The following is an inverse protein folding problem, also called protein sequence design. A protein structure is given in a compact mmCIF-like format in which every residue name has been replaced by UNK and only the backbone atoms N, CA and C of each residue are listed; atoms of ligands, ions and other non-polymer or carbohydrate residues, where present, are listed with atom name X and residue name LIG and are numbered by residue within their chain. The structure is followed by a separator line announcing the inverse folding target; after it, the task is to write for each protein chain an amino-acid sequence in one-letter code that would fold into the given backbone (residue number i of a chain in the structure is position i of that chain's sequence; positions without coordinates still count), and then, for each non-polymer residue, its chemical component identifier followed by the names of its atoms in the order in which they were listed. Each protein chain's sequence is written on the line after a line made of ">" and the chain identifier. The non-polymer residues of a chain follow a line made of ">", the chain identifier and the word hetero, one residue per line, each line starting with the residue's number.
data_IF_751400498268
#
_entry.id   IF_751400498268
#
_cell.length_a   1.000
_cell.length_b   1.000
_cell.length_c   1.000
_cell.angle_alpha   90.00
_cell.angle_beta   90.00
_cell.angle_gamma   90.00
#
_symmetry.space_group_name_H-M   'P 1'
#
loop_
_entity.id
_entity.type
_entity.pdbx_description
1 polymer ?
#
# COMPACT_ATOMS: atom_id res chain seq x y z
N UNK A 1 -8.34 27.58 -18.61
CA UNK A 1 -7.51 26.36 -19.34
C UNK A 1 -7.56 24.99 -18.06
N UNK A 2 -8.51 23.98 -18.81
CA UNK A 2 -8.36 22.73 -18.36
C UNK A 2 -7.28 22.42 -17.61
N UNK A 3 -7.08 21.77 -16.13
CA UNK A 3 -6.27 21.17 -15.71
C UNK A 3 -5.67 19.81 -16.26
N UNK A 4 -4.79 18.76 -16.36
CA UNK A 4 -4.30 18.17 -17.12
C UNK A 4 -4.49 16.89 -15.34
N UNK A 5 -5.25 15.96 -15.58
CA UNK A 5 -5.17 14.81 -14.90
C UNK A 5 -4.43 13.75 -15.05
N UNK A 6 -3.43 13.53 -13.62
CA UNK A 6 -2.82 12.32 -13.61
C UNK A 6 -3.11 11.78 -12.28
N UNK A 7 -3.38 10.10 -12.77
CA UNK A 7 -3.33 9.30 -11.44
C UNK A 7 -2.44 8.98 -10.72
N UNK A 8 -2.49 9.16 -9.84
CA UNK A 8 -0.99 9.16 -8.90
C UNK A 8 -1.09 7.89 -8.08
N UNK A 9 -0.41 7.03 -8.18
CA UNK A 9 -0.58 5.66 -7.61
C UNK A 9 0.65 5.40 -6.25
N UNK A 10 0.11 5.67 -5.01
CA UNK A 10 1.10 5.56 -3.83
C UNK A 10 1.34 4.08 -3.56
N UNK A 11 2.50 3.42 -4.04
CA UNK A 11 2.58 2.24 -4.04
C UNK A 11 3.36 1.75 -2.86
N UNK A 12 2.27 1.52 -2.14
CA UNK A 12 3.03 0.91 -0.46
C UNK A 12 3.58 -0.46 -1.06
N UNK A 13 4.51 -1.02 -0.14
CA UNK A 13 5.57 -1.68 -0.40
C UNK A 13 4.51 -3.20 0.05
N UNK A 14 4.29 -4.45 -0.61
CA UNK A 14 3.66 -5.66 -0.70
C UNK A 14 2.20 -5.37 -0.34
N UNK A 15 1.29 -4.50 -0.77
CA UNK A 15 -0.08 -3.76 -1.14
C UNK A 15 -0.58 -4.25 -2.40
N UNK A 16 -0.17 -5.01 -2.91
CA UNK A 16 -0.42 -5.40 -4.26
C UNK A 16 -0.03 -4.00 -5.16
N UNK A 17 0.80 -2.92 -5.31
CA UNK A 17 1.14 -2.39 -6.34
C UNK A 17 1.63 -2.70 -7.48
N UNK A 18 2.35 -3.70 -7.73
CA UNK A 18 2.93 -4.40 -8.88
C UNK A 18 1.95 -4.82 -9.74
N UNK A 19 0.51 -5.43 -9.30
CA UNK A 19 -0.57 -5.56 -9.96
C UNK A 19 -1.11 -4.60 -10.36
N UNK A 20 -1.13 -4.03 -9.67
CA UNK A 20 -2.08 -2.59 -10.30
C UNK A 20 -1.07 -1.59 -11.76
N UNK A 21 0.18 -1.33 -10.86
CA UNK A 21 1.24 -0.60 -12.05
C UNK A 21 0.75 -1.79 -13.34
N UNK A 22 0.68 -2.69 -13.46
CA UNK A 22 0.19 -3.74 -14.89
C UNK A 22 -1.12 -2.88 -15.46
N UNK A 23 -2.02 -2.59 -14.51
CA UNK A 23 -2.92 -2.37 -14.79
C UNK A 23 -3.23 -0.96 -15.07
N UNK A 24 -2.16 -0.05 -14.79
CA UNK A 24 -1.53 1.32 -15.42
C UNK A 24 -1.12 1.04 -16.57
N UNK A 25 -0.46 0.05 -16.90
CA UNK A 25 0.51 -0.26 -17.78
C UNK A 25 -0.47 -0.43 -19.24
N UNK A 26 -1.30 -1.36 -18.94
CA UNK A 26 -2.15 -1.56 -20.16
C UNK A 26 -3.12 -1.30 -20.72
N UNK A 27 -3.73 0.20 -19.56
CA UNK A 27 -4.51 1.12 -19.49
C UNK A 27 -3.84 2.58 -20.81
N UNK A 28 -2.51 2.92 -20.10
CA UNK A 28 -1.87 4.14 -20.62
C UNK A 28 -0.46 3.41 -21.22
N UNK A 29 0.02 2.60 -20.90
CA UNK A 29 1.19 2.14 -22.19
C UNK A 29 2.38 3.32 -21.21
N UNK A 30 3.15 3.89 -22.56
CA UNK A 30 4.50 5.01 -22.15
C UNK A 30 3.79 5.92 -21.25
N UNK A 31 2.34 6.39 -21.21
CA UNK A 31 2.09 7.14 -20.42
C UNK A 31 1.83 7.14 -19.02
N UNK A 32 2.08 5.52 -18.14
CA UNK A 32 2.01 5.66 -17.09
C UNK A 32 4.15 5.49 -16.90
N UNK A 33 4.24 6.61 -16.09
CA UNK A 33 5.63 6.31 -15.45
C UNK A 33 5.86 5.69 -14.12
N UNK A 34 7.03 5.21 -13.59
CA UNK A 34 7.04 4.58 -12.48
C UNK A 34 8.18 5.08 -11.64
N UNK A 35 8.51 6.06 -10.81
CA UNK A 35 9.75 6.48 -10.84
C UNK A 35 10.35 6.32 -9.26
N UNK A 36 11.02 6.03 -8.22
CA UNK A 36 11.43 6.17 -7.14
C UNK A 36 12.96 6.68 -7.32
N UNK A 37 13.39 7.45 -6.29
CA UNK A 37 15.04 8.44 -6.34
C UNK A 37 16.17 6.68 -5.94
N UNK A 38 17.41 7.35 -5.99
CA UNK A 38 18.54 6.26 -5.79
C UNK A 38 18.30 5.71 -4.62
N UNK A 39 17.95 6.29 -3.36
CA UNK A 39 18.04 5.55 -2.24
C UNK A 39 16.06 5.26 -1.59
N UNK A 40 16.31 3.78 -1.44
CA UNK A 40 15.48 3.31 -1.17
C UNK A 40 13.98 3.61 -0.16
N UNK A 41 14.80 4.77 0.49
CA UNK A 41 13.82 5.08 2.12
C UNK A 41 14.00 6.17 2.17
N UNK A 42 14.33 7.22 0.87
CA UNK A 42 14.17 8.47 0.28
C UNK A 42 12.17 8.76 0.50
N UNK A 43 12.33 9.82 0.86
CA UNK A 43 10.97 10.62 0.45
C UNK A 43 10.80 11.52 -0.68
N UNK A 44 10.45 11.42 -1.56
CA UNK A 44 9.83 12.85 -2.73
C UNK A 44 8.61 13.78 -2.10
N UNK A 45 9.43 14.70 -1.83
CA UNK A 45 8.23 15.75 -1.35
C UNK A 45 7.60 16.75 -2.45
N UNK A 46 6.12 17.42 -2.13
CA UNK A 46 5.11 17.63 -2.99
C UNK A 46 6.08 18.74 -4.15
N UNK A 47 7.18 19.54 -4.12
CA UNK A 47 7.88 20.52 -4.72
C UNK A 47 8.48 19.71 -6.02
N UNK A 48 9.24 18.61 -5.39
CA UNK A 48 9.74 17.50 -6.30
C UNK A 48 8.82 16.56 -7.14
N UNK A 49 7.44 15.96 -5.98
CA UNK A 49 6.59 15.16 -7.33
C UNK A 49 5.80 16.31 -8.48
N UNK A 50 5.89 17.27 -8.22
CA UNK A 50 4.84 18.48 -9.17
C UNK A 50 6.31 18.51 -10.19
N UNK A 51 7.52 18.57 -10.06
CA UNK A 51 8.59 18.83 -10.51
C UNK A 51 8.63 17.77 -11.54
N UNK A 52 8.60 16.44 -11.18
CA UNK A 52 8.81 15.16 -11.87
C UNK A 52 7.82 14.80 -12.62
N UNK A 53 6.75 15.49 -12.34
CA UNK A 53 5.02 15.32 -13.24
C UNK A 53 5.45 15.90 -14.30
N UNK A 54 5.93 17.39 -14.13
CA UNK A 54 5.92 18.48 -15.26
C UNK A 54 6.94 17.96 -16.26
N UNK A 55 7.69 17.14 -15.89
CA UNK A 55 9.05 16.84 -16.70
C UNK A 55 8.37 15.57 -17.89
N UNK A 56 7.18 15.04 -17.27
CA UNK A 56 6.25 14.27 -18.34
C UNK A 56 5.22 14.83 -18.78
N UNK A 57 5.48 15.46 -19.69
CA UNK A 57 4.10 16.18 -20.14
C UNK A 57 2.86 15.02 -20.38
N UNK A 58 3.25 14.19 -21.16
CA UNK A 58 1.93 13.46 -21.40
C UNK A 58 1.88 11.86 -20.55
N UNK A 59 2.57 12.04 -19.45
CA UNK A 59 2.15 11.26 -18.30
C UNK A 59 0.49 11.23 -17.82
N UNK A 60 0.08 10.19 -17.92
CA UNK A 60 -1.68 10.19 -17.36
C UNK A 60 -1.66 9.72 -16.51
N UNK A 61 -0.77 8.61 -15.80
CA UNK A 61 -0.35 7.72 -14.58
C UNK A 61 0.90 7.97 -13.77
N UNK A 62 1.22 7.94 -12.72
CA UNK A 62 2.56 7.97 -11.99
C UNK A 62 2.58 6.82 -10.92
N UNK A 63 3.35 6.04 -10.62
CA UNK A 63 3.82 4.93 -9.50
C UNK A 63 4.94 5.29 -8.83
N UNK A 64 5.05 5.44 -7.33
CA UNK A 64 6.29 5.49 -6.58
C UNK A 64 5.99 4.98 -5.13
N UNK A 65 7.18 4.64 -4.83
CA UNK A 65 6.81 4.09 -3.10
C UNK A 65 7.62 5.09 -2.05
N UNK A 66 7.89 6.36 -3.18
CA UNK A 66 8.94 7.59 -2.22
C UNK A 66 7.99 8.31 -1.92
N UNK A 67 6.55 8.70 -2.57
CA UNK A 67 5.58 9.67 -2.61
C UNK A 67 4.45 9.22 -1.33
N UNK A 68 4.19 10.21 -0.59
CA UNK A 68 3.61 10.14 0.70
C UNK A 68 1.97 10.87 0.53
N UNK A 69 0.70 11.91 1.11
CA UNK A 69 -0.02 12.22 0.90
C UNK A 69 0.18 12.95 2.01
N UNK A 70 -0.46 14.39 1.89
CA UNK A 70 -0.81 14.60 0.93
C UNK A 70 -0.95 14.69 -0.88
N UNK A 71 -1.65 14.71 -1.71
CA UNK A 71 -1.03 15.51 -3.17
C UNK A 71 -0.93 16.72 -3.15
N UNK A 72 0.43 17.28 -3.63
CA UNK A 72 0.61 18.79 -3.78
C UNK A 72 -0.58 18.85 -4.67
N UNK A 73 -1.00 20.10 -4.31
CA UNK A 73 -1.64 21.24 -5.13
C UNK A 73 -1.04 22.00 -5.95
N UNK A 74 -1.49 21.83 -7.50
CA UNK A 74 -1.23 22.26 -8.96
C UNK A 74 -2.49 23.22 -9.09
N UNK A 75 -1.84 24.38 -9.83
CA UNK A 75 -2.79 25.26 -11.13
C UNK A 75 -3.24 24.81 -12.12
N UNK A 76 -2.34 23.57 -13.08
CA UNK A 76 -2.49 23.18 -14.09
C UNK A 76 -2.09 21.75 -14.30
N UNK A 77 -2.57 20.83 -12.93
CA UNK A 77 -2.50 19.39 -12.37
C UNK A 77 -3.88 18.96 -11.92
N UNK A 78 -4.72 18.08 -11.90
CA UNK A 78 -5.43 17.59 -10.87
C UNK A 78 -5.01 15.75 -10.68
N UNK A 79 -3.99 16.00 -9.56
CA UNK A 79 -3.45 14.93 -9.24
C UNK A 79 -4.62 13.64 -8.66
N UNK A 80 -4.85 12.39 -9.30
CA UNK A 80 -6.23 11.59 -8.82
C UNK A 80 -5.51 10.82 -7.27
N UNK A 81 -4.97 10.93 -6.20
CA UNK A 81 -4.70 9.81 -5.42
C UNK A 81 -5.36 7.88 -5.39
N UNK A 82 -4.51 7.03 -5.92
CA UNK A 82 -4.52 6.04 -5.91
C UNK A 82 -3.88 5.00 -4.32
N UNK A 83 -4.77 4.35 -3.78
CA UNK A 83 -3.66 3.86 -2.56
C UNK A 83 -4.53 2.71 -2.57
N UNK A 84 -3.49 1.25 -2.33
CA UNK A 84 -3.97 0.30 -1.89
C UNK A 84 -3.35 -0.24 -0.32
N UNK A 85 -4.53 -0.68 0.67
CA UNK A 85 -4.04 -1.18 1.96
C UNK A 85 -4.63 -2.52 1.75
N UNK A 86 -3.75 -3.38 2.66
CA UNK A 86 -3.87 -4.90 2.92
C UNK A 86 -3.76 -4.78 4.86
N UNK A 87 -4.29 -6.19 5.13
CA UNK A 87 -4.59 -6.15 6.46
C UNK A 87 -2.73 -6.38 6.64
N UNK A 88 -2.43 -5.29 8.03
CA UNK A 88 -1.10 -5.12 8.31
C UNK A 88 0.12 -6.57 8.31
N UNK A 89 -0.90 -7.78 9.00
CA UNK A 89 0.27 -8.38 9.69
C UNK A 89 -0.10 -9.65 8.21
N UNK A 90 -0.89 -9.42 7.21
CA UNK A 90 -0.70 -9.91 5.97
C UNK A 90 0.19 -9.44 5.03
N UNK A 91 0.42 -8.33 5.23
CA UNK A 91 1.70 -7.32 4.56
C UNK A 91 2.82 -8.01 5.24
N UNK A 92 2.89 -8.08 6.37
CA UNK A 92 4.18 -8.54 7.13
C UNK A 92 4.72 -9.84 6.67
N UNK A 93 3.93 -10.70 6.52
CA UNK A 93 3.87 -12.44 5.87
C UNK A 93 4.44 -12.21 4.82
N UNK A 94 3.77 -11.35 4.16
CA UNK A 94 4.03 -11.42 2.54
C UNK A 94 5.51 -10.86 2.15
N UNK A 95 6.09 -10.06 3.29
CA UNK A 95 7.31 -9.08 3.37
C UNK A 95 8.40 -10.32 3.54
N UNK A 96 7.62 -11.38 4.34
CA UNK A 96 8.51 -12.45 4.99
C UNK A 96 9.03 -13.64 3.69
N UNK A 97 7.53 -13.79 3.03
CA UNK A 97 7.76 -14.60 2.24
C UNK A 97 8.16 -14.23 0.94
N UNK A 98 8.36 -12.85 0.39
CA UNK A 98 8.97 -12.25 -0.76
C UNK A 98 10.50 -12.49 -0.62
N UNK A 99 11.13 -11.76 0.79
CA UNK A 99 12.61 -11.84 1.39
C UNK A 99 12.96 -13.35 1.12
N UNK A 100 12.36 -14.26 1.31
CA UNK A 100 12.33 -15.65 1.41
C UNK A 100 13.45 -16.29 0.01
N UNK A 101 12.08 -15.55 -0.89
CA UNK A 101 12.37 -15.65 -2.51
C UNK A 101 13.62 -15.49 -2.85
N UNK A 102 13.83 -14.40 -2.50
CA UNK A 102 14.95 -13.42 -3.44
C UNK A 102 16.68 -13.99 -2.46
N UNK A 103 16.71 -14.45 -1.34
CA UNK A 103 17.49 -15.39 -1.12
C UNK A 103 17.56 -16.48 -2.01
N UNK A 104 16.45 -17.58 -2.13
CA UNK A 104 16.57 -19.17 -2.67
C UNK A 104 16.70 -18.69 -4.63
N UNK A 105 16.57 -17.94 -5.31
CA UNK A 105 16.95 -17.85 -6.83
C UNK A 105 17.68 -18.67 -7.51
N UNK A 106 18.62 -19.85 -5.97
CA UNK A 106 19.13 -20.95 -6.61
C UNK A 106 18.54 -22.00 -6.63
N UNK A 107 17.75 -22.32 -5.78
CA UNK A 107 16.06 -23.24 -5.11
C UNK A 107 15.12 -23.03 -5.30
N UNK A 108 14.65 -22.65 -6.82
CA UNK A 108 13.24 -23.03 -7.17
C UNK A 108 12.57 -24.35 -7.83
N UNK A 109 13.32 -25.17 -6.80
CA UNK A 109 12.69 -26.51 -6.79
C UNK A 109 12.14 -26.91 -5.25
N UNK A 110 12.86 -25.99 -4.16
CA UNK A 110 12.47 -26.71 -3.13
C UNK A 110 10.77 -26.08 -2.64
N UNK A 111 10.05 -27.65 -2.97
CA UNK A 111 8.55 -26.99 -1.85
C UNK A 111 8.71 -26.93 -0.34
N UNK A 112 8.92 -25.78 -0.17
CA UNK A 112 8.90 -25.64 1.36
C UNK A 112 7.91 -26.66 2.31
N UNK A 113 8.13 -27.35 3.24
CA UNK A 113 7.37 -27.98 3.52
C UNK A 113 6.54 -27.44 4.54
N UNK A 114 7.03 -26.33 4.82
CA UNK A 114 6.54 -25.06 5.70
C UNK A 114 6.75 -23.26 5.62
N UNK A 115 5.59 -22.61 4.73
CA UNK A 115 6.26 -21.64 4.21
C UNK A 115 6.40 -20.57 5.33
N UNK A 116 6.15 -21.01 6.36
CA UNK A 116 6.63 -19.95 7.89
C UNK A 116 7.26 -20.28 8.62
N UNK A 117 8.44 -21.19 7.96
CA UNK A 117 9.41 -21.66 8.88
C UNK A 117 10.20 -20.58 9.08
N UNK A 118 10.97 -20.26 10.63
CA UNK A 118 11.65 -18.89 10.49
C UNK A 118 11.04 -17.90 10.57
N UNK A 119 9.99 -18.06 10.56
CA UNK A 119 8.83 -16.26 10.28
C UNK A 119 9.27 -15.82 12.07
N UNK A 120 8.98 -16.42 13.04
CA UNK A 120 9.08 -15.93 14.40
C UNK A 120 10.63 -15.14 14.74
N UNK A 121 11.79 -16.18 13.95
CA UNK A 121 13.01 -15.60 14.19
C UNK A 121 13.31 -14.34 13.36
N UNK A 122 12.42 -14.23 12.14
CA UNK A 122 12.68 -13.36 11.02
C UNK A 122 11.97 -12.23 11.61
N UNK A 123 10.65 -12.56 12.16
CA UNK A 123 9.73 -10.99 13.45
C UNK A 123 10.62 -10.72 14.14
N UNK A 124 11.48 -11.44 15.11
CA UNK A 124 11.89 -10.73 16.23
C UNK A 124 13.32 -10.12 15.80
N UNK A 125 13.99 -10.66 14.27
CA UNK A 125 14.73 -10.01 13.81
C UNK A 125 15.11 -8.46 13.29
N UNK A 126 13.71 -8.42 12.89
CA UNK A 126 12.96 -6.90 12.37
C UNK A 126 12.48 -6.39 13.22
N UNK A 127 11.84 -6.89 14.88
CA UNK A 127 11.56 -5.54 16.02
C UNK A 127 12.89 -5.60 16.49
N UNK A 128 14.14 -6.13 16.67
CA UNK A 128 15.00 -6.06 16.99
C UNK A 128 15.65 -4.51 16.69
N UNK A 129 15.44 -4.56 15.34
CA UNK A 129 16.80 -3.44 14.65
C UNK A 129 15.49 -2.32 14.69
N UNK A 130 16.30 -1.00 14.61
CA UNK A 130 15.15 0.24 14.44
C UNK A 130 15.26 0.12 13.33
N UNK A 131 15.91 0.51 12.11
CA UNK A 131 15.84 0.11 10.76
C UNK A 131 14.87 -0.61 9.99
N UNK A 132 14.93 -1.69 10.40
CA UNK A 132 14.01 -2.59 9.98
C UNK A 132 12.37 -3.17 10.46
N UNK A 133 12.35 -2.12 12.06
CA UNK A 133 11.12 -2.05 12.30
C UNK A 133 10.61 -1.59 11.64
N UNK A 134 11.07 -0.47 11.51
CA UNK A 134 10.24 0.93 10.62
C UNK A 134 9.25 0.26 9.25
N UNK A 135 10.00 -0.82 8.76
CA UNK A 135 9.37 -1.24 7.54
C UNK A 135 8.03 -2.47 8.09
N UNK A 136 7.91 -2.70 9.28
CA UNK A 136 7.02 -3.29 9.73
C UNK A 136 6.22 -2.89 10.90
N UNK A 137 6.62 -1.80 11.00
CA UNK A 137 5.53 -0.84 12.00
C UNK A 137 4.77 -0.12 11.60
N UNK A 138 3.67 -0.09 11.76
CA UNK A 138 2.69 1.43 11.46
C UNK A 138 3.43 1.49 9.49
N UNK A 139 3.61 1.20 8.88
CA UNK A 139 4.39 1.37 7.43
C UNK A 139 2.66 2.59 6.77
N UNK A 140 1.83 1.70 6.99
CA UNK A 140 0.31 2.14 5.93
C UNK A 140 0.60 3.54 6.62
N UNK A 141 -0.27 3.42 7.92
CA UNK A 141 -0.49 4.95 8.45
C UNK A 141 0.92 5.88 8.25
N UNK A 142 2.03 5.22 8.43
CA UNK A 142 3.32 6.33 7.98
C UNK A 142 3.60 7.07 6.44
N UNK A 143 2.80 6.11 5.61
CA UNK A 143 2.67 6.78 4.39
C UNK A 143 1.66 7.79 3.88
N UNK A 144 0.30 8.17 4.65
CA UNK A 144 -0.83 8.19 4.52
C UNK A 144 -0.58 9.63 5.57
N UNK A 145 0.07 9.58 6.53
CA UNK A 145 -0.01 10.49 7.69
C UNK A 145 1.35 11.54 7.41
N UNK A 146 2.59 11.44 6.72
CA UNK A 146 3.62 12.30 6.69
C UNK A 146 3.43 13.13 5.87
N UNK A 147 3.21 14.67 6.76
CA UNK A 147 3.58 15.56 6.41
C UNK A 147 5.36 15.75 6.46
N UNK A 148 5.69 15.85 5.28
CA UNK A 148 7.19 15.73 4.93
C UNK A 148 7.97 16.60 6.02
N UNK A 149 8.95 15.67 6.80
CA UNK A 149 9.70 16.05 7.57
C UNK A 149 9.29 16.10 9.16
N UNK A 150 8.15 16.01 8.95
CA UNK A 150 8.15 15.06 10.77
C UNK A 150 8.65 13.70 10.82
N UNK A 151 9.77 13.09 11.85
CA UNK A 151 10.34 11.88 12.18
C UNK A 151 9.30 11.17 12.96
N UNK A 152 8.79 10.30 12.52
CA UNK A 152 8.04 9.54 13.73
C UNK A 152 8.35 9.68 15.33
N UNK A 153 7.21 9.47 15.71
CA UNK A 153 7.48 9.59 17.19
C UNK A 153 7.55 7.98 17.89
N UNK A 154 8.58 8.26 19.01
CA UNK A 154 8.62 6.56 19.94
C UNK A 154 8.07 6.84 21.19
N UNK A 155 7.06 6.13 20.78
CA UNK A 155 6.19 5.79 22.27
C UNK A 155 6.58 4.82 22.98
N UNK A 156 6.75 4.23 24.37
CA UNK A 156 6.83 3.70 25.58
C UNK A 156 8.39 2.85 25.29
N UNK A 157 8.33 2.01 26.12
CA UNK A 157 9.95 1.57 26.65
C UNK A 157 10.36 0.65 25.73
N UNK A 158 9.62 0.73 24.60
CA UNK A 158 9.79 -0.64 23.86
C UNK A 158 10.09 -0.03 21.95
N UNK A 159 10.04 1.81 22.18
CA UNK A 159 10.57 2.39 21.37
C UNK A 159 9.54 1.97 20.07
N UNK A 160 8.58 1.79 20.01
CA UNK A 160 7.35 1.99 19.07
C UNK A 160 7.09 3.29 18.24
N UNK A 161 7.17 2.94 16.83
CA UNK A 161 7.11 3.73 15.94
C UNK A 161 5.39 4.24 15.69
N UNK A 162 5.06 5.56 16.27
CA UNK A 162 3.62 6.06 15.93
C UNK A 162 3.97 7.21 15.17
N UNK A 163 2.80 7.20 14.18
CA UNK A 163 2.36 8.79 13.55
C UNK A 163 0.80 9.07 13.79
N UNK A 164 0.68 10.35 12.84
CA UNK A 164 -0.20 11.00 13.42
C UNK A 164 -2.05 10.09 12.45
N UNK A 165 -2.18 9.47 12.75
CA UNK A 165 -3.39 8.33 12.81
C UNK A 165 -4.68 9.29 12.15
N UNK A 166 -4.86 10.71 12.56
CA UNK A 166 -5.77 11.18 12.62
C UNK A 166 -5.38 11.82 11.05
N UNK A 167 -4.51 12.38 11.20
CA UNK A 167 -3.97 12.82 9.88
C UNK A 167 -4.25 12.12 9.02
N UNK A 168 -3.85 10.90 9.20
CA UNK A 168 -3.58 9.54 8.03
C UNK A 168 -5.42 9.67 7.82
N UNK A 169 -6.21 9.67 8.44
CA UNK A 169 -7.79 9.20 8.42
C UNK A 169 -8.31 10.53 7.48
N UNK A 170 -7.79 11.65 7.66
CA UNK A 170 -8.53 12.94 7.09
C UNK A 170 -7.39 12.94 5.79
N UNK A 171 -6.47 12.27 5.41
CA UNK A 171 -6.04 12.32 4.36
C UNK A 171 -6.66 10.81 3.41
N UNK A 172 -7.58 10.15 3.62
CA UNK A 172 -8.30 9.27 3.44
C UNK A 172 -9.48 9.75 2.56
N UNK A 173 -9.81 10.52 3.05
CA UNK A 173 -11.15 11.65 2.11
C UNK A 173 -10.70 12.26 0.81
N UNK A 174 -9.18 12.41 0.45
CA UNK A 174 -8.44 13.15 -0.21
C UNK A 174 -8.65 11.78 -1.48
N UNK A 175 -8.59 10.60 -1.39
CA UNK A 175 -8.31 9.36 -2.09
C UNK A 175 -9.68 8.87 -2.78
N UNK A 176 -9.68 9.10 -3.79
CA UNK A 176 -11.29 9.02 -4.54
C UNK A 176 -10.96 7.17 -5.15
N UNK A 177 -9.60 7.24 -5.70
CA UNK A 177 -9.25 5.23 -6.00
C UNK A 177 -8.54 4.67 -4.57
N UNK A 178 -9.64 3.81 -3.39
CA UNK A 178 -9.15 3.77 -2.26
C UNK A 178 -9.01 2.27 -2.43
N UNK A 179 -7.91 1.50 -2.43
CA UNK A 179 -8.59 -0.21 -2.91
C UNK A 179 -8.06 -0.96 -1.82
N UNK A 180 -8.28 -2.59 -1.77
CA UNK A 180 -7.99 -3.43 -0.43
C UNK A 180 -7.55 -4.76 -1.26
N UNK A 181 -6.03 -4.59 -1.53
CA UNK A 181 -5.40 -5.93 -1.73
C UNK A 181 -6.67 -7.41 -1.54
N UNK A 182 -6.85 -7.65 -0.42
CA UNK A 182 -8.07 -8.45 -0.18
C UNK A 182 -9.17 -8.89 -1.18
N UNK A 183 -9.49 -7.28 -1.66
CA UNK A 183 -10.28 -7.49 -2.68
C UNK A 183 -10.22 -7.05 -3.99
N UNK A 184 -8.76 -7.13 -4.45
CA UNK A 184 -8.79 -6.33 -5.54
C UNK A 184 -9.27 -6.06 -6.67
N UNK A 185 -9.91 -7.09 -7.27
CA UNK A 185 -10.74 -7.05 -8.13
C UNK A 185 -12.08 -6.42 -8.20
N UNK A 186 -12.49 -6.70 -6.95
CA UNK A 186 -13.75 -6.07 -6.62
C UNK A 186 -13.59 -4.39 -6.74
N UNK A 187 -12.75 -4.03 -5.72
CA UNK A 187 -12.50 -2.46 -5.36
C UNK A 187 -11.72 -1.94 -6.96
N UNK A 188 -11.20 -2.66 -7.37
CA UNK A 188 -10.45 -1.88 -9.25
C UNK A 188 -11.42 -2.05 -10.42
N UNK A 189 -12.22 -2.92 -10.24
CA UNK A 189 -13.21 -2.68 -10.85
C UNK A 189 -14.28 -1.66 -10.72
N UNK A 190 -14.69 -1.06 -9.12
CA UNK A 190 -14.93 0.01 -8.95
C UNK A 190 -14.67 1.59 -9.48
N UNK A 191 -12.83 1.39 -9.49
CA UNK A 191 -12.62 2.74 -9.92
C UNK A 191 -13.14 3.14 -11.26
N UNK A 192 -13.69 1.97 -12.34
CA UNK A 192 -14.03 2.82 -13.21
C UNK A 192 -14.71 3.70 -13.99
N UNK A 193 -15.61 3.50 -13.04
CA UNK A 193 -16.75 4.64 -12.62
C UNK A 193 -16.40 6.11 -11.75
N UNK A 194 -15.31 5.93 -10.82
CA UNK A 194 -15.35 7.01 -9.99
C UNK A 194 -13.96 7.78 -10.78
N UNK A 195 -13.51 6.78 -11.79
CA UNK A 195 -12.07 7.67 -12.65
C UNK A 195 -13.46 8.24 -13.96
N UNK A 196 -14.10 7.47 -14.13
CA UNK A 196 -14.92 8.26 -15.18
C UNK A 196 -15.84 9.46 -14.65
N UNK A 197 -16.44 9.82 -13.82
CA UNK A 197 -16.88 10.55 -13.17
C UNK A 197 -15.81 12.17 -12.65
N UNK A 198 -14.60 11.42 -12.52
CA UNK A 198 -13.49 12.52 -12.63
C UNK A 198 -13.13 13.02 -14.01
N UNK A 199 -14.08 12.25 -15.48
CA UNK A 199 -13.79 12.79 -16.63
C UNK A 199 -12.20 11.62 -16.76
N UNK A 200 -11.48 10.54 -16.34
CA UNK A 200 -10.50 9.87 -16.63
C UNK A 200 -10.25 8.69 -17.44
N UNK A 201 -10.27 8.33 -18.58
CA UNK A 201 -10.69 6.89 -18.87
C UNK A 201 -9.55 5.55 -18.34
N UNK A 202 -10.15 4.79 -17.35
CA UNK A 202 -9.59 3.88 -17.26
C UNK A 202 -10.72 2.55 -17.13
N UNK A 203 -9.87 1.08 -17.74
CA UNK A 203 -10.93 0.31 -17.77
C UNK A 203 -10.39 -1.18 -17.18
N UNK A 204 -10.53 -2.17 -16.39
CA UNK A 204 -10.47 -3.23 -16.09
C UNK A 204 -10.88 -4.14 -15.93
N UNK A 205 -10.40 -5.33 -16.82
CA UNK A 205 -11.00 -6.62 -17.04
C UNK A 205 -10.03 -7.61 -15.67
N UNK A 206 -11.13 -8.27 -15.14
CA UNK A 206 -10.85 -9.36 -14.26
C UNK A 206 -9.95 -10.51 -14.57
N UNK A 207 -8.45 -10.68 -14.46
CA UNK A 207 -7.50 -11.31 -14.69
C UNK A 207 -7.01 -12.86 -13.57
N UNK A 208 -6.81 -13.88 -13.93
CA UNK A 208 -6.21 -15.01 -13.05
C UNK A 208 -4.97 -14.10 -12.34
N UNK A 209 -5.16 -14.59 -11.16
CA UNK A 209 -3.88 -13.61 -10.51
C UNK A 209 -2.78 -14.43 -10.45
N UNK A 210 -1.66 -13.67 -10.87
CA UNK A 210 -0.10 -13.83 -11.46
C UNK A 210 0.46 -13.83 -10.45
N UNK A 211 0.86 -13.39 -9.44
CA UNK A 211 1.54 -12.58 -8.09
C UNK A 211 1.54 -13.31 -6.98
N UNK A 212 0.91 -14.50 -6.97
CA UNK A 212 0.74 -15.13 -5.73
C UNK A 212 1.81 -15.58 -4.73
N UNK A 213 1.96 -14.67 -3.50
CA UNK A 213 3.15 -14.52 -2.35
C UNK A 213 2.89 -15.72 -1.65
N UNK A 214 1.60 -16.56 -1.77
CA UNK A 214 1.36 -17.50 -0.42
C UNK A 214 0.44 -18.75 -1.41
N UNK A 215 0.81 -20.16 -1.30
CA UNK A 215 -0.07 -21.00 -1.45
C UNK A 215 -1.39 -20.71 -1.23
N UNK A 216 -1.95 -20.19 0.21
CA UNK A 216 -2.88 -20.01 1.05
C UNK A 216 -3.75 -18.71 0.47
N UNK A 217 -2.97 -17.87 -0.44
CA UNK A 217 -3.81 -16.41 -0.71
C UNK A 217 -4.92 -17.06 -1.24
N UNK A 218 -6.10 -17.75 -1.35
CA UNK A 218 -7.26 -18.52 -1.52
C UNK A 218 -7.92 -18.38 -0.33
N UNK A 219 -7.40 -18.84 0.91
CA UNK A 219 -8.20 -18.98 2.11
C UNK A 219 -8.69 -17.44 2.50
N UNK A 220 -9.81 -17.33 3.45
CA UNK A 220 -9.92 -16.38 4.10
C UNK A 220 -8.89 -15.58 4.95
N UNK A 221 -9.25 -14.28 5.49
CA UNK A 221 -7.97 -13.52 5.79
C UNK A 221 -7.59 -14.19 7.19
N UNK A 222 -9.09 -14.16 7.85
CA UNK A 222 -8.99 -14.93 9.28
C UNK A 222 -8.64 -16.20 9.28
N UNK A 223 -8.29 -17.33 8.71
CA UNK A 223 -7.65 -18.27 8.58
C UNK A 223 -5.93 -18.17 8.25
N UNK A 224 -6.27 -17.01 7.20
CA UNK A 224 -4.65 -16.77 6.96
C UNK A 224 -3.79 -16.47 8.60
N UNK A 225 -5.07 -15.25 9.05
CA UNK A 225 -4.34 -15.28 10.42
C UNK A 225 -3.64 -15.89 11.27
N UNK A 226 -5.21 -16.82 12.02
CA UNK A 226 -4.82 -17.77 12.46
C UNK A 226 -3.93 -18.89 12.27
N UNK A 227 -3.35 -19.24 10.94
CA UNK A 227 -2.49 -20.18 10.50
C UNK A 227 -0.57 -19.12 11.05
N UNK A 228 -1.06 -17.60 10.67
CA UNK A 228 0.52 -16.91 10.93
C UNK A 228 0.42 -16.22 12.51
N UNK A 229 -0.45 -16.50 13.37
CA UNK A 229 -1.08 -16.40 14.93
C UNK A 229 0.19 -17.61 15.60
N UNK A 230 -0.58 -18.86 14.64
CA UNK A 230 -0.38 -20.29 15.13
C UNK A 230 1.51 -20.83 14.81
N UNK A 231 2.03 -19.82 13.92
CA UNK A 231 3.78 -19.93 13.86
C UNK A 231 4.34 -19.38 14.91
N UNK A 232 3.94 -17.95 15.76
CA UNK A 232 4.18 -17.18 16.58
C UNK A 232 4.29 -17.52 18.09
N UNK A 233 4.93 -17.52 18.70
CA UNK A 233 5.17 -17.56 19.99
C UNK A 233 3.87 -16.58 20.72
N UNK A 234 3.12 -16.66 21.83
CA UNK A 234 2.37 -15.62 21.88
C UNK A 234 2.87 -14.12 22.32
N UNK A 235 3.77 -14.39 23.04
CA UNK A 235 4.79 -12.80 22.79
C UNK A 235 5.15 -12.31 21.89
N UNK A 236 5.36 -12.90 21.21
CA UNK A 236 5.89 -12.37 19.46
C UNK A 236 4.64 -12.31 18.55
N UNK A 237 3.29 -12.42 19.17
CA UNK A 237 2.29 -11.99 18.34
C UNK A 237 1.79 -10.92 18.67
N UNK A 238 1.89 -11.01 19.94
CA UNK A 238 1.51 -9.80 20.42
C UNK A 238 2.27 -8.28 20.65
N UNK A 239 3.78 -8.25 20.07
CA UNK A 239 4.47 -7.14 20.55
C UNK A 239 4.55 -7.02 18.69
N UNK A 240 3.81 -7.92 17.63
CA UNK A 240 3.71 -7.78 16.09
C UNK A 240 2.14 -6.66 15.71
N UNK A 241 1.32 -7.58 17.17
CA UNK A 241 0.00 -6.33 17.11
C UNK A 241 0.60 -4.89 17.44
N UNK A 242 1.09 -5.48 18.60
CA UNK A 242 1.45 -4.23 19.01
C UNK A 242 2.00 -2.77 18.39
N UNK A 243 3.16 -3.42 17.59
CA UNK A 243 3.67 -2.41 16.86
C UNK A 243 3.27 -1.69 15.69
N UNK A 244 1.88 -2.47 15.29
CA UNK A 244 0.95 -2.21 14.04
C UNK A 244 -0.54 -2.08 14.29
N UNK A 245 -0.63 -1.88 16.05
CA UNK A 245 -2.24 -1.03 15.79
C UNK A 245 -2.57 0.25 15.35
N UNK A 246 -1.90 1.06 15.01
CA UNK A 246 -2.63 2.19 13.76
C UNK A 246 -2.56 1.80 12.71
N UNK A 247 -1.92 0.64 12.06
CA UNK A 247 -2.36 -0.13 10.38
C UNK A 247 -3.38 -0.68 10.70
N UNK A 248 -3.63 -1.43 12.23
CA UNK A 248 -5.04 -2.67 12.04
C UNK A 248 -5.89 -1.78 12.32
N UNK A 249 -5.82 -0.28 13.09
CA UNK A 249 -7.29 0.82 13.36
C UNK A 249 -7.45 1.33 12.05
N UNK A 250 -6.55 1.77 11.25
CA UNK A 250 -6.48 2.60 9.93
C UNK A 250 -7.09 1.76 8.91
N UNK A 251 -6.88 0.24 9.17
CA UNK A 251 -7.39 -0.82 8.27
C UNK A 251 -8.80 -1.31 8.28
N UNK A 252 -9.17 -1.36 9.43
CA UNK A 252 -11.15 -1.35 9.86
C UNK A 252 -11.19 -0.01 9.30
N UNK A 253 -10.84 0.81 9.60
CA UNK A 253 -11.47 2.34 8.97
C UNK A 253 -11.83 2.63 7.07
N UNK A 254 -10.56 1.69 6.75
CA UNK A 254 -10.25 1.57 5.13
C UNK A 254 -11.60 0.90 4.85
N UNK A 255 -11.97 -0.12 5.82
CA UNK A 255 -12.78 -1.54 5.09
C UNK A 255 -14.27 -0.74 5.05
N UNK A 256 -14.59 -0.34 6.24
CA UNK A 256 -15.52 1.22 6.39
C UNK A 256 -15.90 1.52 5.23
N UNK A 257 -14.44 2.82 4.83
CA UNK A 257 -14.75 3.63 3.66
C UNK A 257 -15.34 3.03 2.43
N UNK A 258 -14.64 1.74 2.26
CA UNK A 258 -14.69 1.11 1.02
C UNK A 258 -16.01 0.37 0.88
N UNK A 259 -16.56 0.00 1.61
CA UNK A 259 -18.11 -0.62 1.97
C UNK A 259 -19.04 -0.07 1.50
N UNK A 260 -19.01 1.32 2.25
CA UNK A 260 -20.08 2.57 2.31
C UNK A 260 -19.69 3.10 0.46
N UNK A 261 -18.57 3.39 0.05
CA UNK A 261 -18.41 3.65 -1.30
C UNK A 261 -19.07 2.74 -2.26
N UNK A 262 -18.70 1.04 -2.21
CA UNK A 262 -19.53 0.24 -2.59
C UNK A 262 -21.23 0.17 -3.02
N UNK A 263 -22.08 0.19 -1.46
CA UNK A 263 -23.14 0.32 -1.68
C UNK A 263 -23.80 1.36 -1.75
N UNK A 264 -22.78 3.14 -2.18
CA UNK A 264 -23.57 4.07 -2.44
C UNK A 264 -23.45 4.42 -4.34
N UNK A 265 -22.43 3.31 -4.46
CA UNK A 265 -22.92 3.27 -5.86
C UNK A 265 -21.48 4.28 -6.57
N UNK A 266 -20.27 4.35 -4.90
CA UNK A 266 -19.29 5.66 -5.81
C UNK A 266 -19.87 6.85 -6.42
N UNK A 267 -20.73 7.49 -5.66
CA UNK A 267 -20.80 8.94 -5.53
C UNK A 267 -19.99 9.58 -4.96
N UNK A 268 -18.50 10.21 -5.12
CA UNK A 268 -18.00 10.68 -4.26
C UNK A 268 -18.80 12.60 -4.10
N UNK A 269 -18.69 12.78 -2.18
CA UNK A 269 -19.43 13.84 -2.18
C UNK A 269 -18.10 15.16 -2.97
N UNK A 270 -18.62 16.04 -3.89
CA UNK A 270 -18.00 16.67 -3.92
C UNK A 270 -17.71 18.07 -2.77
N UNK A 271 -16.33 17.99 -2.51
CA UNK A 271 -16.02 18.66 -1.27
C UNK A 271 -15.83 20.20 -1.89
#
# INVERSE_FOLDING_TARGET
>A
MSQRKVLLHYHIYKNAGTTFERVLDENYGDQHISFDGPFPFSSINQDQLTTIIQRHPNALACSSHQIHLPAPSSVSLKLIPTVFFRNPLLRIRSMYLFSKRGKDKVLEKVTLSDPLEGFENWVNDMLSHEQHRLQISNTQTSMLSRCYNLPPKREGRDGRFTYDLQQAVNNLSLVPCLGRTEHFDTDVSSFSTTLADLGVNFSYEKRKAENVSSPDHKKPVEAQLKAMESSLSPETWQQLNWANHQDLALYDIVNEIVKERLRQGFRIPLV
#
